data_IF_784641085004
#
_entry.id   IF_784641085004
#
_cell.length_a   1.000
_cell.length_b   1.000
_cell.length_c   1.000
_cell.angle_alpha   90.00
_cell.angle_beta   90.00
_cell.angle_gamma   90.00
#
_symmetry.space_group_name_H-M   'P 1'
#
loop_
_entity.id
_entity.type
_entity.pdbx_description
1 polymer ?
#
# COMPACT_ATOMS: atom_id res chain seq x y z
N UNK A 1 43.78 44.74 10.37
CA UNK A 1 42.68 44.59 9.38
C UNK A 1 41.93 42.95 9.75
N UNK A 2 41.34 42.80 10.98
CA UNK A 2 40.86 41.82 11.74
C UNK A 2 39.56 41.27 11.38
N UNK A 3 38.87 42.31 10.58
CA UNK A 3 37.18 41.85 9.94
C UNK A 3 37.38 40.49 8.83
N UNK A 4 38.27 40.16 7.87
CA UNK A 4 38.01 39.21 6.91
C UNK A 4 37.69 37.62 7.29
N UNK A 5 38.77 37.45 8.66
CA UNK A 5 38.76 36.21 8.96
C UNK A 5 37.11 35.65 9.66
N UNK A 6 36.50 36.93 10.11
CA UNK A 6 34.87 36.42 10.81
C UNK A 6 33.91 35.92 9.80
N UNK A 7 34.10 36.65 8.64
CA UNK A 7 32.45 36.36 7.83
C UNK A 7 32.80 35.42 7.53
N UNK A 8 33.98 34.76 6.65
CA UNK A 8 34.03 33.26 6.34
C UNK A 8 33.52 31.95 6.90
N UNK A 9 33.86 32.42 8.20
CA UNK A 9 33.48 31.47 9.30
C UNK A 9 31.56 31.31 9.44
N UNK A 10 31.26 32.72 9.71
CA UNK A 10 29.69 32.76 9.14
C UNK A 10 29.30 32.20 8.18
N UNK A 11 29.58 32.35 6.39
CA UNK A 11 29.02 31.82 5.96
C UNK A 11 29.49 29.72 5.82
N UNK A 12 30.56 29.62 6.61
CA UNK A 12 30.68 28.12 6.66
C UNK A 12 29.92 27.95 7.16
N UNK A 13 29.45 28.34 8.72
CA UNK A 13 28.37 27.74 9.57
C UNK A 13 27.22 27.60 9.28
N UNK A 14 26.50 28.71 7.82
CA UNK A 14 25.26 29.29 7.68
C UNK A 14 24.86 27.80 6.31
N UNK A 15 26.23 27.12 5.33
CA UNK A 15 26.06 26.49 4.72
C UNK A 15 26.25 25.01 5.20
N UNK A 16 26.80 24.80 6.39
CA UNK A 16 26.62 23.31 7.58
C UNK A 16 25.30 23.43 7.89
N UNK A 17 24.97 24.11 8.25
CA UNK A 17 22.60 23.99 8.26
C UNK A 17 21.98 24.00 7.64
N UNK A 18 22.32 24.18 5.80
CA UNK A 18 21.40 24.16 5.26
C UNK A 18 21.89 22.64 4.39
N UNK A 19 23.33 21.85 4.81
CA UNK A 19 23.47 20.77 4.50
C UNK A 19 22.92 19.61 5.34
N UNK A 20 21.84 20.29 6.61
CA UNK A 20 21.75 19.38 7.50
C UNK A 20 20.17 19.18 7.60
N UNK A 21 19.25 19.84 5.98
CA UNK A 21 18.11 19.47 6.12
C UNK A 21 17.70 18.59 4.74
N UNK A 22 18.59 17.93 4.66
CA UNK A 22 18.01 16.98 3.82
C UNK A 22 18.33 15.39 4.08
N UNK A 23 17.96 15.11 5.12
CA UNK A 23 17.52 13.41 5.74
C UNK A 23 16.39 13.80 6.50
N UNK A 24 14.78 13.49 6.11
CA UNK A 24 13.87 12.73 6.19
C UNK A 24 14.25 11.73 5.47
N UNK A 25 15.07 10.88 5.41
CA UNK A 25 15.31 9.76 5.15
C UNK A 25 15.15 8.74 6.31
N UNK A 26 13.64 8.20 6.08
CA UNK A 26 13.17 6.88 7.09
C UNK A 26 15.06 6.25 7.11
N UNK A 27 15.38 5.63 8.01
CA UNK A 27 16.57 5.06 8.42
C UNK A 27 16.24 3.55 7.91
N UNK A 28 17.50 3.77 6.95
CA UNK A 28 17.40 2.10 6.36
C UNK A 28 17.17 1.37 7.29
N UNK A 29 16.27 0.34 6.99
CA UNK A 29 16.20 -0.74 7.48
C UNK A 29 17.23 -1.70 7.39
N UNK A 30 17.67 -2.19 8.87
CA UNK A 30 19.02 -3.07 8.86
C UNK A 30 18.61 -4.24 8.24
N UNK A 31 19.73 -4.93 7.49
CA UNK A 31 20.14 -6.23 6.51
C UNK A 31 18.92 -7.19 7.08
N UNK A 32 19.32 -7.08 8.38
CA UNK A 32 18.33 -8.45 9.23
C UNK A 32 16.50 -8.40 9.37
N UNK A 33 16.22 -6.63 8.98
CA UNK A 33 15.01 -6.31 8.94
C UNK A 33 14.49 -6.73 7.56
N UNK A 34 15.38 -6.42 6.84
CA UNK A 34 15.55 -6.54 5.32
C UNK A 34 15.33 -8.16 4.93
N UNK A 35 16.16 -8.74 5.12
CA UNK A 35 15.76 -9.78 5.27
C UNK A 35 14.68 -10.77 5.86
N UNK A 36 13.84 -10.30 6.41
CA UNK A 36 12.57 -10.22 7.22
C UNK A 36 11.73 -9.64 5.81
N UNK A 37 11.36 -9.29 4.80
CA UNK A 37 10.63 -8.97 3.94
C UNK A 37 9.70 -9.99 3.51
N UNK A 38 8.46 -9.70 3.64
CA UNK A 38 7.29 -10.52 2.86
C UNK A 38 7.33 -10.13 1.50
N UNK A 39 8.07 -11.16 -0.13
CA UNK A 39 7.14 -11.15 -0.91
C UNK A 39 6.08 -11.05 -1.19
N UNK A 40 5.47 -9.91 -1.68
CA UNK A 40 3.94 -9.86 -2.37
C UNK A 40 3.71 -10.90 -3.45
N UNK A 41 2.79 -11.79 -3.47
CA UNK A 41 2.73 -12.63 -4.64
C UNK A 41 1.20 -12.10 -5.38
N UNK A 42 1.41 -12.20 -6.44
CA UNK A 42 0.54 -11.30 -6.64
C UNK A 42 -1.05 -12.24 -7.25
N UNK A 43 -2.03 -11.77 -7.49
CA UNK A 43 -3.15 -12.43 -7.81
C UNK A 43 -4.06 -11.78 -8.58
N UNK A 44 -4.19 -10.54 -9.00
CA UNK A 44 -5.13 -10.01 -9.73
C UNK A 44 -4.77 -8.44 -10.02
N UNK A 45 -4.20 -8.70 -11.64
CA UNK A 45 -4.10 -6.73 -11.78
C UNK A 45 -5.77 -6.68 -12.32
N UNK A 46 -6.63 -5.84 -11.83
CA UNK A 46 -7.77 -5.61 -12.68
C UNK A 46 -7.93 -5.10 -14.55
N UNK A 47 -8.53 -5.50 -14.63
CA UNK A 47 -8.98 -5.24 -16.26
C UNK A 47 -9.14 -4.26 -16.09
N UNK A 48 -9.28 -3.37 -17.85
CA UNK A 48 -9.74 -1.98 -17.77
C UNK A 48 -10.82 -1.72 -17.88
N UNK A 49 -11.76 -2.86 -19.16
CA UNK A 49 -12.97 -2.85 -18.86
C UNK A 49 -13.53 -4.22 -18.24
N UNK A 50 -14.19 -3.60 -17.36
CA UNK A 50 -14.90 -4.75 -16.30
C UNK A 50 -16.50 -4.66 -16.25
N UNK A 51 -17.43 -6.16 -16.38
CA UNK A 51 -18.79 -6.07 -16.21
C UNK A 51 -19.09 -5.56 -15.16
N UNK A 52 -20.23 -4.92 -15.17
CA UNK A 52 -20.74 -4.79 -13.61
C UNK A 52 -21.15 -5.66 -12.75
N UNK A 53 -21.58 -7.25 -13.44
CA UNK A 53 -21.38 -8.08 -12.24
C UNK A 53 -20.47 -9.01 -12.20
N UNK A 54 -19.20 -8.43 -12.68
CA UNK A 54 -17.62 -9.13 -12.62
C UNK A 54 -17.24 -9.71 -11.20
N UNK A 55 -16.76 -10.78 -10.48
CA UNK A 55 -16.49 -10.70 -9.22
C UNK A 55 -15.52 -11.85 -9.25
N UNK A 56 -14.53 -11.50 -8.64
CA UNK A 56 -13.09 -12.20 -8.62
C UNK A 56 -13.54 -12.98 -6.64
N UNK A 57 -13.15 -14.10 -6.91
CA UNK A 57 -12.48 -15.00 -5.36
C UNK A 57 -11.51 -15.31 -5.30
N UNK A 58 -10.58 -14.97 -4.13
CA UNK A 58 -9.17 -15.00 -3.63
C UNK A 58 -9.32 -16.35 -2.39
N UNK A 59 -9.20 -17.30 -3.21
CA UNK A 59 -9.60 -18.79 -2.01
C UNK A 59 -7.83 -18.74 -1.10
N UNK A 60 -6.64 -17.80 -1.59
CA UNK A 60 -5.38 -18.61 -1.13
C UNK A 60 -5.81 -16.77 0.12
N UNK A 61 -6.60 -16.10 0.40
CA UNK A 61 -6.35 -14.68 1.37
C UNK A 61 -7.60 -15.23 2.23
N UNK A 62 -7.25 -14.44 4.02
CA UNK A 62 -7.82 -14.70 4.70
C UNK A 62 -7.89 -16.45 4.98
N UNK A 63 -9.06 -16.43 6.19
CA UNK A 63 -9.41 -17.87 6.65
C UNK A 63 -10.14 -18.62 5.65
N UNK A 64 -10.93 -18.17 5.14
CA UNK A 64 -12.07 -18.62 4.01
C UNK A 64 -12.20 -18.38 2.48
N UNK A 65 -11.25 -17.30 2.13
CA UNK A 65 -11.09 -16.74 1.07
C UNK A 65 -11.62 -15.76 1.06
N UNK A 66 -11.71 -14.73 0.25
CA UNK A 66 -12.26 -13.56 0.22
C UNK A 66 -12.89 -12.99 -1.13
N UNK A 67 -13.56 -11.98 -1.84
CA UNK A 67 -14.14 -12.03 -3.49
C UNK A 67 -14.39 -10.58 -3.55
N UNK A 68 -13.64 -9.84 -4.13
CA UNK A 68 -14.12 -9.11 -4.53
C UNK A 68 -15.14 -8.70 -5.51
N UNK A 69 -15.88 -7.60 -5.20
CA UNK A 69 -17.59 -7.51 -5.93
C UNK A 69 -17.79 -6.15 -5.88
N UNK A 70 -18.41 -5.43 -6.72
CA UNK A 70 -19.17 -4.60 -7.13
C UNK A 70 -19.76 -3.94 -6.13
N UNK A 71 -19.74 -2.61 -5.63
CA UNK A 71 -20.71 -2.22 -4.68
C UNK A 71 -21.88 -1.62 -4.93
N UNK A 72 -22.68 -2.21 -4.47
CA UNK A 72 -24.25 -2.14 -5.25
C UNK A 72 -25.04 -0.90 -5.04
N UNK A 73 -25.59 -0.15 -5.84
CA UNK A 73 -25.65 1.36 -6.64
C UNK A 73 -24.27 2.31 -6.41
N UNK A 74 -23.73 2.21 -6.52
CA UNK A 74 -22.56 2.77 -6.68
C UNK A 74 -21.87 2.48 -7.78
N UNK A 75 -21.57 3.31 -9.29
CA UNK A 75 -20.75 2.60 -10.40
C UNK A 75 -18.98 2.91 -10.49
N UNK A 76 -18.45 1.77 -10.65
CA UNK A 76 -16.93 1.74 -11.08
C UNK A 76 -16.56 1.58 -8.98
N UNK A 77 -17.42 1.46 -7.89
CA UNK A 77 -17.09 1.40 -6.74
C UNK A 77 -16.83 -0.46 -6.57
N UNK A 78 -16.17 -1.00 -5.74
CA UNK A 78 -15.58 -2.10 -5.45
C UNK A 78 -15.86 -2.52 -3.67
N UNK A 79 -15.99 -3.52 -3.60
CA UNK A 79 -15.69 -4.29 -2.16
C UNK A 79 -15.17 -5.71 -1.63
N UNK A 80 -14.76 -5.39 -0.90
CA UNK A 80 -14.44 -6.86 -0.27
C UNK A 80 -15.15 -7.68 0.22
N UNK A 81 -15.23 -9.16 0.60
CA UNK A 81 -16.11 -9.30 1.28
C UNK A 81 -15.82 -11.37 1.49
N UNK A 82 -16.16 -11.89 2.79
CA UNK A 82 -15.54 -13.05 3.09
C UNK A 82 -16.44 -13.52 4.16
N UNK A 83 -16.25 -14.46 4.34
CA UNK A 83 -16.35 -15.58 6.25
C UNK A 83 -15.64 -15.61 6.94
N UNK A 84 -15.47 -15.02 8.61
CA UNK A 84 -15.05 -15.49 9.60
C UNK A 84 -15.19 -17.48 9.80
N UNK A 85 -14.59 -17.62 10.70
CA UNK A 85 -14.44 -19.18 11.37
C UNK A 85 -15.46 -19.80 11.37
N UNK A 86 -16.75 -19.00 12.26
CA UNK A 86 -17.74 -18.70 12.36
C UNK A 86 -18.57 -19.38 11.34
N UNK A 87 -18.40 -18.83 10.36
CA UNK A 87 -19.02 -18.39 8.59
C UNK A 87 -19.98 -16.98 8.58
N UNK A 88 -19.66 -16.27 9.80
CA UNK A 88 -20.34 -15.12 9.79
C UNK A 88 -19.61 -14.11 8.51
N UNK A 89 -20.80 -13.68 7.85
CA UNK A 89 -20.44 -12.57 6.61
C UNK A 89 -19.93 -11.32 7.08
N UNK A 90 -18.83 -10.95 6.49
CA UNK A 90 -18.54 -9.61 6.42
C UNK A 90 -18.27 -8.91 5.23
N UNK A 91 -18.01 -7.55 5.25
CA UNK A 91 -18.23 -6.58 3.96
C UNK A 91 -17.23 -5.57 4.28
N UNK A 92 -16.25 -4.85 3.60
CA UNK A 92 -15.54 -4.01 3.66
C UNK A 92 -15.31 -2.80 2.35
N UNK A 93 -16.04 -1.89 1.83
CA UNK A 93 -15.85 -1.33 0.74
C UNK A 93 -14.25 -0.65 0.55
N UNK A 94 -13.95 -0.69 -0.75
CA UNK A 94 -12.42 -0.41 -0.79
C UNK A 94 -12.21 0.70 -2.26
N UNK A 95 -13.56 1.52 -2.56
CA UNK A 95 -14.02 2.53 -3.40
C UNK A 95 -13.48 2.45 -4.92
N UNK A 96 -13.01 3.47 -5.74
CA UNK A 96 -12.63 2.91 -6.78
C UNK A 96 -11.29 2.39 -7.03
N UNK A 97 -11.10 1.29 -7.84
CA UNK A 97 -9.70 0.58 -8.22
C UNK A 97 -9.30 0.57 -9.73
N UNK A 98 -9.64 1.79 -10.21
CA UNK A 98 -9.39 2.45 -11.63
C UNK A 98 -9.07 3.80 -11.58
N UNK A 99 -7.94 4.12 -12.00
CA UNK A 99 -7.49 6.11 -12.04
C UNK A 99 -6.39 6.31 -13.37
N UNK A 100 -6.31 7.14 -13.32
CA UNK A 100 -5.10 8.00 -14.25
C UNK A 100 -4.18 6.91 -14.36
N UNK A 101 -3.55 6.31 -13.67
CA UNK A 101 -2.41 5.80 -13.26
C UNK A 101 -2.47 4.63 -13.92
N UNK A 102 -3.82 3.67 -14.48
CA UNK A 102 -4.22 2.94 -14.76
C UNK A 102 -4.78 1.95 -13.68
N UNK A 103 -4.84 0.45 -13.01
CA UNK A 103 -6.21 -0.43 -12.27
C UNK A 103 -4.87 -1.04 -11.03
N UNK A 104 -5.78 -0.84 -10.29
CA UNK A 104 -5.50 -1.59 -9.12
C UNK A 104 -4.80 -2.64 -9.36
N UNK A 105 -3.80 -3.05 -8.31
CA UNK A 105 -2.80 -4.57 -8.54
C UNK A 105 -3.30 -5.10 -6.76
N UNK A 106 -3.19 -6.30 -7.12
CA UNK A 106 -3.72 -7.70 -6.19
C UNK A 106 -2.62 -8.53 -5.70
N UNK A 107 -1.81 -8.51 -4.27
CA UNK A 107 -1.21 -9.01 -3.80
C UNK A 107 -1.84 -10.07 -2.67
N UNK A 108 -1.19 -10.92 -2.41
CA UNK A 108 -0.90 -11.61 -0.98
C UNK A 108 0.07 -11.55 -0.19
N UNK A 109 0.24 -11.86 0.95
CA UNK A 109 1.45 -11.96 1.86
C UNK A 109 0.57 -12.40 3.47
N UNK A 110 1.57 -12.98 4.23
CA UNK A 110 1.63 -13.43 5.64
C UNK A 110 2.36 -12.26 6.05
N UNK A 111 1.86 -10.72 6.16
CA UNK A 111 2.38 -9.67 6.96
C UNK A 111 2.71 -9.56 8.49
N UNK A 112 1.75 -10.29 9.20
CA UNK A 112 1.61 -10.02 10.57
C UNK A 112 2.34 -11.43 11.32
N UNK A 113 2.42 -12.86 10.34
CA UNK A 113 3.21 -13.78 10.80
C UNK A 113 2.29 -14.72 11.54
N UNK A 114 0.61 -14.16 11.52
CA UNK A 114 0.45 -15.15 12.15
C UNK A 114 -0.49 -16.72 11.01
N UNK A 115 0.47 -16.50 9.90
CA UNK A 115 -0.07 -18.17 9.06
C UNK A 115 -1.02 -17.56 8.15
N UNK A 116 -1.74 -17.02 8.12
CA UNK A 116 -2.98 -16.22 7.23
C UNK A 116 -2.57 -15.51 6.36
N UNK A 117 -2.95 -15.38 4.71
CA UNK A 117 -1.86 -14.72 3.74
C UNK A 117 -3.29 -13.35 3.96
N UNK A 118 -2.75 -12.25 3.80
CA UNK A 118 -3.45 -11.00 4.31
C UNK A 118 -3.78 -10.62 2.76
N UNK A 119 -4.30 -9.56 2.48
CA UNK A 119 -4.57 -8.81 1.32
C UNK A 119 -4.25 -7.59 1.03
N UNK A 120 -3.43 -6.76 -0.18
CA UNK A 120 -2.82 -6.19 -0.69
C UNK A 120 -3.23 -4.94 -1.48
N UNK A 121 -4.24 -4.53 -1.59
CA UNK A 121 -4.36 -3.44 -3.06
C UNK A 121 -3.14 -2.60 -3.01
N UNK A 122 -2.64 -2.07 -4.29
CA UNK A 122 -2.14 -1.25 -4.59
C UNK A 122 -3.30 -0.43 -5.98
N UNK A 123 -3.07 0.39 -5.73
CA UNK A 123 -3.31 1.21 -6.48
C UNK A 123 -2.37 2.73 -6.88
N UNK A 124 -1.69 3.22 -7.93
CA UNK A 124 -0.74 4.03 -8.25
C UNK A 124 -1.66 5.41 -8.47
N UNK A 125 -1.03 6.57 -8.38
CA UNK A 125 -1.27 7.83 -8.56
C UNK A 125 -0.81 9.14 -9.56
N UNK A 126 -1.00 8.93 -10.87
CA UNK A 126 -0.32 9.47 -11.20
C UNK A 126 0.39 10.88 -11.07
N UNK A 127 -0.18 11.80 -9.98
CA UNK A 127 0.27 12.97 -9.21
C UNK A 127 -0.14 14.36 -9.90
N UNK A 128 -0.41 14.08 -11.20
CA UNK A 128 -0.88 15.52 -12.25
C UNK A 128 -0.57 16.29 -11.84
N UNK A 129 1.00 16.55 -11.67
CA UNK A 129 1.79 17.45 -11.85
C UNK A 129 2.19 17.83 -10.49
N UNK A 130 1.74 16.79 -9.40
CA UNK A 130 2.67 16.49 -7.94
C UNK A 130 3.69 15.35 -8.40
N UNK A 131 4.31 15.11 -7.15
CA UNK A 131 5.41 14.08 -7.04
C UNK A 131 4.05 12.51 -7.24
N UNK A 132 4.14 11.66 -8.52
CA UNK A 132 3.83 10.88 -8.02
C UNK A 132 3.59 9.64 -6.85
N UNK A 133 2.46 9.54 -6.52
CA UNK A 133 1.93 8.55 -5.17
C UNK A 133 1.33 7.09 -5.48
N UNK A 134 1.05 6.35 -4.23
CA UNK A 134 0.21 5.06 -4.68
C UNK A 134 -0.70 4.90 -3.23
N UNK A 135 -2.03 4.56 -3.37
CA UNK A 135 -3.03 4.50 -2.31
C UNK A 135 -2.65 2.88 -2.02
N UNK A 136 -2.69 2.05 -0.81
CA UNK A 136 -2.55 0.88 -0.46
C UNK A 136 -4.10 0.94 0.45
N UNK A 137 -4.51 0.04 0.33
CA UNK A 137 -5.87 -0.77 1.52
C UNK A 137 -5.59 -1.93 1.58
N UNK A 138 -4.92 -2.37 2.55
CA UNK A 138 -4.27 -3.59 3.52
C UNK A 138 -4.99 -4.14 4.10
N UNK A 139 -5.82 -5.84 4.01
CA UNK A 139 -6.64 -6.16 4.78
C UNK A 139 -5.81 -7.58 5.65
N UNK A 140 -5.02 -7.11 6.82
CA UNK A 140 -5.16 -8.32 7.88
C UNK A 140 -5.56 -8.78 8.23
N UNK A 141 -5.88 -10.73 8.67
CA UNK A 141 -6.86 -11.18 9.44
C UNK A 141 -6.07 -11.80 10.48
N UNK A 142 -7.26 -11.36 11.63
CA UNK A 142 -7.56 -11.81 13.03
C UNK A 142 -7.86 -13.65 12.72
N UNK A 143 -7.30 -14.46 14.07
CA UNK A 143 -7.21 -15.82 14.09
C UNK A 143 -8.68 -15.96 13.85
N UNK A 144 -9.66 -14.85 14.31
CA UNK A 144 -11.27 -15.67 14.00
C UNK A 144 -11.94 -15.32 12.76
N UNK A 145 -11.17 -15.16 11.84
CA UNK A 145 -10.99 -14.58 10.21
C UNK A 145 -11.71 -12.83 10.27
N UNK A 146 -11.67 -11.97 10.83
CA UNK A 146 -12.41 -10.90 10.87
C UNK A 146 -11.33 -10.04 10.54
N UNK A 147 -11.57 -9.05 9.07
CA UNK A 147 -10.02 -7.82 8.85
C UNK A 147 -10.21 -7.13 9.79
N UNK A 148 -8.51 -6.56 9.59
CA UNK A 148 -8.51 -5.59 10.35
C UNK A 148 -8.08 -4.58 9.36
N UNK A 149 -8.17 -3.30 8.75
CA UNK A 149 -8.18 -2.91 7.42
C UNK A 149 -7.31 -1.56 7.60
N UNK A 150 -6.41 -1.22 7.28
CA UNK A 150 -5.55 0.15 7.05
C UNK A 150 -5.31 0.74 5.70
N UNK A 151 -5.28 2.01 5.48
CA UNK A 151 -5.86 2.34 4.07
C UNK A 151 -4.06 3.55 4.17
N UNK A 152 -3.23 3.29 4.40
CA UNK A 152 -1.88 4.22 4.07
C UNK A 152 -2.00 4.76 2.96
N UNK A 153 -1.44 6.26 2.30
CA UNK A 153 -1.14 6.75 1.13
C UNK A 153 0.08 7.23 1.41
N UNK A 154 1.40 7.16 0.22
CA UNK A 154 2.33 7.86 0.63
C UNK A 154 3.00 7.65 -0.69
N UNK A 155 4.11 8.12 -1.01
CA UNK A 155 5.12 7.80 -2.14
C UNK A 155 5.74 6.67 -2.25
N UNK A 156 5.55 5.85 -2.70
CA UNK A 156 5.86 4.39 -3.44
C UNK A 156 6.21 4.11 -4.87
N UNK A 157 7.29 3.44 -5.00
CA UNK A 157 7.86 3.03 -6.15
C UNK A 157 7.59 1.48 -6.53
N UNK A 158 7.17 0.86 -7.43
CA UNK A 158 7.18 -0.52 -7.95
C UNK A 158 8.59 -0.53 -8.22
N UNK A 159 8.80 -1.88 -7.70
CA UNK A 159 9.92 -2.16 -8.49
C UNK A 159 9.94 -3.66 -8.62
N UNK A 160 10.27 -4.50 -9.75
CA UNK A 160 10.41 -5.40 -10.57
C UNK A 160 10.41 -6.79 -9.93
N UNK A 161 10.93 -6.89 -8.76
CA UNK A 161 10.98 -7.62 -7.59
C UNK A 161 10.02 -7.80 -6.37
N UNK A 162 8.90 -7.07 -6.80
CA UNK A 162 7.71 -7.43 -5.94
C UNK A 162 8.27 -6.91 -4.01
#
# INVERSE_FOLDING_TARGET
MTIILRSGLLCLCLAVRALATDFVGYLPMSDGEYAQKRALKPLLTLPYSVSPDQTWHFRQVGVSGVTLLPEPKKDNEWRISGKDRAGNSWVVPVGRLINLAGNAQFYRADLDRNGIQDLVIWLGNPGLGLAPSAQYIIFTFLKNGRPCVFEPWGFYTATDTG
#
